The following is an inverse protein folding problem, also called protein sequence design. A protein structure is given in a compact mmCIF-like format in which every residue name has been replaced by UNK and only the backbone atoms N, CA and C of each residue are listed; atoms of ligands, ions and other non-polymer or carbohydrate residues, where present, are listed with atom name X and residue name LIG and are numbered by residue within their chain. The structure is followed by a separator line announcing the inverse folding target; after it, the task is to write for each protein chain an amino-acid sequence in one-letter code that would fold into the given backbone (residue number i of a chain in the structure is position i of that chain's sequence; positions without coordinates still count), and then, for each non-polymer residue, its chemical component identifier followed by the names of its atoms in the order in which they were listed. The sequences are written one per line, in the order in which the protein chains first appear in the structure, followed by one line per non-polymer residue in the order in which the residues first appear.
data_IF_277418559275
#
_entry.id   IF_277418559275
#
_cell.length_a   1.000
_cell.length_b   1.000
_cell.length_c   1.000
_cell.angle_alpha   90.00
_cell.angle_beta   90.00
_cell.angle_gamma   90.00
#
_symmetry.space_group_name_H-M   'P 1'
#
loop_
_entity.id
_entity.type
_entity.pdbx_description
1 polymer ?
#
# COMPACT_ATOMS: atom_id res chain seq x y z
N UNK A 1 -41.35 -21.78 -18.21
CA UNK A 1 -42.39 -21.31 -17.80
C UNK A 1 -42.10 -20.62 -16.60
N UNK A 2 -41.86 -18.91 -16.40
CA UNK A 2 -42.53 -18.30 -15.27
C UNK A 2 -43.49 -18.35 -14.63
N UNK A 3 -43.43 -18.90 -13.26
CA UNK A 3 -44.93 -19.23 -12.58
C UNK A 3 -44.98 -18.08 -11.41
N UNK A 4 -45.84 -17.40 -11.27
CA UNK A 4 -45.92 -16.36 -10.24
C UNK A 4 -45.39 -15.27 -10.24
N UNK A 5 -45.66 -14.23 -9.05
CA UNK A 5 -44.40 -13.35 -9.09
C UNK A 5 -43.04 -13.66 -8.48
N UNK A 6 -42.50 -14.09 -9.27
CA UNK A 6 -40.83 -14.22 -9.05
C UNK A 6 -39.91 -13.86 -9.89
N UNK A 7 -38.64 -13.71 -9.60
CA UNK A 7 -37.94 -13.06 -10.06
C UNK A 7 -37.28 -13.43 -11.31
N UNK A 8 -37.30 -13.00 -12.52
CA UNK A 8 -36.72 -13.20 -13.98
C UNK A 8 -35.15 -13.68 -13.71
N UNK A 9 -35.38 -15.37 -14.04
CA UNK A 9 -34.33 -16.21 -14.00
C UNK A 9 -32.94 -15.59 -15.11
N UNK A 10 -32.01 -15.15 -14.53
CA UNK A 10 -30.81 -14.53 -15.79
C UNK A 10 -29.64 -15.76 -15.10
N UNK A 11 -30.32 -17.19 -15.33
CA UNK A 11 -29.24 -18.23 -14.77
C UNK A 11 -27.52 -18.33 -16.32
N UNK A 12 -26.77 -18.24 -16.21
CA UNK A 12 -26.05 -18.31 -17.29
C UNK A 12 -25.20 -19.62 -17.49
N UNK A 13 -26.31 -21.01 -17.44
CA UNK A 13 -25.82 -22.21 -17.58
C UNK A 13 -26.20 -22.08 -19.49
N UNK A 14 -26.51 -22.08 -20.02
CA UNK A 14 -27.32 -22.60 -21.55
C UNK A 14 -26.02 -22.90 -22.10
N UNK A 15 -24.36 -22.67 -21.38
CA UNK A 15 -23.26 -23.40 -22.89
C UNK A 15 -22.91 -24.56 -21.38
N UNK A 16 -21.91 -25.65 -22.90
CA UNK A 16 -21.17 -26.20 -22.13
C UNK A 16 -20.49 -26.67 -20.78
N UNK A 17 -21.00 -25.65 -19.69
CA UNK A 17 -20.69 -25.95 -18.56
C UNK A 17 -20.08 -26.58 -17.58
N UNK A 18 -20.56 -27.59 -17.58
CA UNK A 18 -20.46 -29.19 -17.18
C UNK A 18 -19.12 -29.21 -17.07
N UNK A 19 -18.59 -29.04 -18.48
CA UNK A 19 -16.83 -29.83 -18.75
C UNK A 19 -15.90 -28.79 -18.17
N UNK A 20 -16.83 -27.58 -17.86
CA UNK A 20 -15.51 -26.61 -17.03
C UNK A 20 -15.83 -26.51 -15.21
N UNK A 21 -16.46 -27.30 -14.93
CA UNK A 21 -16.85 -27.26 -13.48
C UNK A 21 -15.43 -27.06 -12.95
N UNK A 22 -14.87 -26.38 -11.80
CA UNK A 22 -13.44 -26.75 -11.18
C UNK A 22 -14.02 -26.55 -9.82
N UNK A 23 -13.89 -27.98 -9.15
CA UNK A 23 -13.93 -28.51 -7.99
C UNK A 23 -12.60 -28.01 -7.14
N UNK A 24 -12.93 -28.05 -6.08
CA UNK A 24 -12.06 -27.11 -4.89
C UNK A 24 -11.50 -28.56 -3.84
N UNK A 25 -11.42 -29.50 -4.00
CA UNK A 25 -10.74 -31.42 -3.57
C UNK A 25 -9.17 -31.00 -3.13
N UNK A 26 -8.88 -30.30 -3.98
CA UNK A 26 -7.59 -30.17 -3.48
C UNK A 26 -6.74 -28.61 -2.91
N UNK A 27 -7.79 -28.07 -2.22
CA UNK A 27 -7.54 -27.02 -1.44
C UNK A 27 -6.93 -27.07 -0.30
N UNK A 28 -7.09 -28.17 0.63
CA UNK A 28 -6.00 -28.88 1.74
C UNK A 28 -4.98 -29.17 1.21
N UNK A 29 -5.01 -29.86 -0.10
CA UNK A 29 -3.06 -30.59 -0.47
C UNK A 29 -2.92 -29.13 -1.34
N UNK A 30 -2.92 -28.55 -1.69
CA UNK A 30 -2.55 -27.13 -2.38
C UNK A 30 -1.90 -26.08 -1.19
N UNK A 31 -2.88 -25.81 -0.05
CA UNK A 31 -2.42 -25.12 1.29
C UNK A 31 -1.30 -26.07 2.01
N UNK A 32 -1.50 -27.14 2.29
CA UNK A 32 -0.09 -27.78 2.61
C UNK A 32 1.26 -28.17 1.82
N UNK A 33 1.36 -27.96 0.61
CA UNK A 33 2.49 -27.81 -0.28
C UNK A 33 3.20 -26.42 -0.13
N UNK A 34 2.12 -25.26 -0.32
CA UNK A 34 2.10 -23.96 -0.07
C UNK A 34 2.73 -23.63 0.94
N UNK A 35 2.55 -24.43 2.14
CA UNK A 35 3.57 -24.39 3.28
C UNK A 35 4.70 -24.67 3.58
N UNK A 36 5.37 -26.20 2.53
CA UNK A 36 6.56 -26.72 2.93
C UNK A 36 7.19 -25.86 1.83
N UNK A 37 6.91 -25.34 0.83
CA UNK A 37 7.51 -24.33 -0.05
C UNK A 37 8.13 -23.28 0.25
N UNK A 38 7.30 -22.61 1.35
CA UNK A 38 7.73 -21.45 2.24
C UNK A 38 8.84 -21.69 2.94
N UNK A 39 8.45 -22.85 3.61
CA UNK A 39 9.61 -23.30 4.72
C UNK A 39 10.75 -23.76 3.92
N UNK A 40 10.49 -24.28 3.03
CA UNK A 40 12.16 -24.52 2.37
C UNK A 40 12.49 -23.04 1.84
N UNK A 41 11.65 -22.22 1.52
CA UNK A 41 12.49 -20.79 0.85
C UNK A 41 12.92 -19.92 2.09
N UNK A 42 12.40 -20.52 3.61
CA UNK A 42 12.29 -19.92 4.35
C UNK A 42 14.18 -20.64 5.08
N UNK A 43 14.79 -21.39 4.78
CA UNK A 43 15.68 -22.34 5.34
C UNK A 43 16.58 -22.39 4.45
N UNK A 44 16.53 -21.84 3.24
CA UNK A 44 17.21 -21.31 1.90
C UNK A 44 18.25 -19.64 2.55
N UNK A 45 17.10 -18.90 2.88
CA UNK A 45 17.45 -17.80 2.78
C UNK A 45 18.24 -17.21 4.26
N UNK A 46 17.91 -18.26 5.29
CA UNK A 46 18.70 -18.04 6.76
C UNK A 46 20.19 -17.62 6.65
N UNK A 47 20.56 -16.90 6.99
CA UNK A 47 19.88 -16.39 7.98
C UNK A 47 18.86 -14.63 7.81
N UNK A 48 18.67 -14.44 6.71
CA UNK A 48 18.35 -13.07 6.52
C UNK A 48 16.39 -13.33 6.04
N UNK A 49 15.73 -12.28 6.69
CA UNK A 49 14.47 -12.37 6.49
C UNK A 49 13.24 -12.58 5.28
N UNK A 50 12.67 -13.37 4.96
CA UNK A 50 11.90 -13.57 3.65
C UNK A 50 11.31 -12.35 3.38
N UNK A 51 11.33 -11.85 2.14
CA UNK A 51 10.82 -10.31 1.48
C UNK A 51 11.86 -9.25 1.13
N UNK A 52 11.27 -8.45 1.19
CA UNK A 52 11.69 -7.00 0.50
C UNK A 52 10.90 -6.33 1.51
N UNK A 53 11.93 -5.24 1.69
CA UNK A 53 10.72 -4.11 2.69
C UNK A 53 10.11 -3.00 1.22
N UNK A 54 8.97 -3.30 1.77
CA UNK A 54 8.11 -1.80 0.64
C UNK A 54 7.74 -1.04 1.42
N UNK A 55 7.28 0.01 0.51
CA UNK A 55 6.92 1.49 1.04
C UNK A 55 5.36 1.48 1.71
N UNK A 56 4.70 2.29 1.96
CA UNK A 56 3.40 2.86 2.44
C UNK A 56 3.46 3.64 1.28
N UNK A 57 1.96 3.40 0.63
CA UNK A 57 1.89 4.22 -0.58
C UNK A 57 0.11 4.44 -0.25
N UNK A 58 -0.27 5.28 -0.88
CA UNK A 58 -2.08 5.23 -0.62
C UNK A 58 -2.45 4.77 -2.05
N UNK A 59 -3.80 4.03 -1.99
CA UNK A 59 -4.60 3.90 -2.82
C UNK A 59 -4.98 4.96 -4.06
N UNK A 60 -5.03 4.80 -5.45
CA UNK A 60 -5.49 5.45 -6.13
C UNK A 60 -7.04 6.47 -6.15
N UNK A 61 -8.00 5.95 -6.41
CA UNK A 61 -9.49 6.45 -6.50
C UNK A 61 -9.27 7.22 -5.31
N UNK A 62 -10.19 8.22 -5.40
CA UNK A 62 -11.05 9.06 -4.72
C UNK A 62 -12.02 7.67 -2.89
N UNK A 63 -12.53 6.56 -3.97
CA UNK A 63 -12.86 5.46 -2.66
C UNK A 63 -11.98 5.06 -1.85
N UNK A 64 -11.11 4.66 -2.14
CA UNK A 64 -9.93 4.14 -1.86
C UNK A 64 -8.65 5.07 -0.92
N UNK A 65 -8.63 6.30 -1.06
CA UNK A 65 -7.27 7.26 -1.03
C UNK A 65 -7.19 6.93 0.35
N UNK A 66 -7.88 7.32 1.56
CA UNK A 66 -7.65 6.91 2.66
C UNK A 66 -6.93 5.89 3.50
N UNK A 67 -6.85 4.89 2.63
CA UNK A 67 -6.61 3.73 2.62
C UNK A 67 -5.08 3.46 2.53
N UNK A 68 -3.93 3.16 3.62
CA UNK A 68 -2.43 3.24 2.87
C UNK A 68 -2.23 1.55 2.60
N UNK A 69 -1.37 1.23 1.69
CA UNK A 69 -1.22 -0.05 1.43
C UNK A 69 0.52 -0.59 1.05
N UNK A 70 1.18 -1.59 1.68
CA UNK A 70 2.53 -1.98 0.67
C UNK A 70 2.54 -1.68 -0.50
N UNK A 71 3.45 -1.25 -1.21
CA UNK A 71 3.70 -0.67 -2.04
C UNK A 71 4.65 -2.15 -3.25
N UNK A 72 4.77 -1.37 -4.53
CA UNK A 72 5.78 -2.12 -5.34
C UNK A 72 7.09 -2.28 -4.33
N UNK A 73 7.50 -1.11 -4.65
CA UNK A 73 9.19 -0.07 -4.24
C UNK A 73 9.19 1.25 -3.79
N UNK A 74 10.39 1.57 -3.16
CA UNK A 74 10.86 2.73 -2.91
C UNK A 74 11.01 3.66 -4.14
N UNK A 75 10.69 4.99 -4.29
CA UNK A 75 11.28 5.55 -5.22
C UNK A 75 12.83 5.84 -5.39
N UNK A 76 13.69 6.43 -6.53
CA UNK A 76 14.95 7.09 -6.50
C UNK A 76 15.22 8.10 -5.62
N UNK A 77 13.96 9.05 -5.62
CA UNK A 77 14.25 10.17 -4.38
C UNK A 77 14.38 9.49 -3.14
N UNK A 78 13.29 8.71 -2.81
CA UNK A 78 13.25 8.12 -1.01
C UNK A 78 14.43 8.04 -0.56
N UNK A 79 15.14 6.69 -1.87
CA UNK A 79 16.54 6.24 -1.53
C UNK A 79 17.72 7.54 -1.67
N UNK A 80 17.42 8.05 -2.28
CA UNK A 80 18.38 9.18 -2.54
C UNK A 80 18.24 9.79 -1.21
N UNK A 81 17.09 10.55 -0.60
CA UNK A 81 17.02 11.27 0.75
C UNK A 81 17.50 10.47 2.13
N UNK A 82 17.19 8.68 2.06
CA UNK A 82 17.64 7.86 3.38
C UNK A 82 19.45 7.43 2.67
N UNK A 83 19.89 8.06 1.82
CA UNK A 83 21.10 7.52 1.52
C UNK A 83 21.79 6.40 1.08
N UNK A 84 20.54 5.66 0.46
CA UNK A 84 21.14 4.38 0.38
C UNK A 84 21.01 4.33 -1.43
N UNK A 85 22.36 3.93 -2.16
CA UNK A 85 22.30 3.93 -3.54
C UNK A 85 21.33 2.80 -3.91
N UNK A 86 20.66 2.98 -5.34
CA UNK A 86 19.70 2.21 -6.29
C UNK A 86 20.70 0.26 -6.17
N UNK A 87 21.76 0.26 -6.42
CA UNK A 87 22.54 -0.75 -6.51
C UNK A 87 22.37 -1.59 -4.98
N UNK A 88 22.73 -0.58 -4.29
CA UNK A 88 23.00 -1.91 -2.84
C UNK A 88 21.50 -1.98 -1.86
N UNK A 89 20.28 -1.27 -2.58
CA UNK A 89 19.04 -1.14 -1.90
C UNK A 89 18.59 -2.53 -2.26
N UNK A 90 18.90 -3.33 -3.04
CA UNK A 90 18.42 -4.55 -3.36
C UNK A 90 19.17 -5.73 -2.47
N UNK A 91 20.47 -5.55 -2.41
CA UNK A 91 21.07 -6.27 -1.82
C UNK A 91 20.91 -6.24 -0.08
N UNK A 92 20.72 -5.12 0.17
CA UNK A 92 20.42 -4.75 1.99
C UNK A 92 18.79 -5.50 1.66
N UNK A 93 17.77 -5.78 1.15
CA UNK A 93 16.74 -6.10 0.77
C UNK A 93 15.45 -5.39 1.11
N UNK A 94 15.66 -4.03 0.12
CA UNK A 94 14.61 -2.84 -0.09
C UNK A 94 14.17 -3.59 -1.68
N UNK A 95 12.85 -3.05 -1.73
CA UNK A 95 12.16 -3.13 -2.96
C UNK A 95 12.66 -1.87 -3.72
N UNK A 96 12.87 -1.94 -5.32
CA UNK A 96 12.84 -0.59 -5.97
C UNK A 96 12.03 -0.46 -6.99
N UNK A 97 11.56 0.48 -6.83
CA UNK A 97 10.69 1.06 -7.75
C UNK A 97 10.60 2.15 -8.94
N UNK A 98 11.40 2.22 -9.93
CA UNK A 98 11.73 3.77 -10.59
C UNK A 98 10.66 4.32 -11.51
N UNK A 99 9.53 3.73 -11.18
CA UNK A 99 8.83 4.02 -12.17
C UNK A 99 7.49 5.37 -11.32
N UNK A 100 7.56 5.06 -9.83
CA UNK A 100 7.03 5.57 -9.17
C UNK A 100 7.45 7.05 -8.84
N UNK A 101 6.71 8.12 -8.92
CA UNK A 101 6.88 9.23 -8.73
C UNK A 101 6.31 9.73 -7.41
N UNK A 102 6.89 10.69 -6.85
CA UNK A 102 6.51 11.44 -5.66
C UNK A 102 6.16 12.93 -5.65
N UNK A 103 4.54 13.22 -5.37
CA UNK A 103 3.83 14.94 -5.58
C UNK A 103 4.10 15.58 -4.72
N UNK A 104 3.74 14.56 -3.43
CA UNK A 104 3.83 15.19 -1.82
C UNK A 104 5.17 14.85 -1.13
N UNK A 105 5.14 15.95 -0.61
CA UNK A 105 6.43 16.02 0.62
C UNK A 105 6.28 14.79 1.75
N UNK A 106 5.03 15.09 2.56
CA UNK A 106 4.36 14.34 3.07
C UNK A 106 4.50 12.57 3.24
N UNK A 107 4.30 11.97 2.04
CA UNK A 107 4.64 10.70 1.69
C UNK A 107 6.18 10.20 0.90
N UNK A 108 6.56 11.40 1.08
CA UNK A 108 8.43 10.89 0.37
C UNK A 108 9.04 10.86 2.19
N UNK A 109 8.83 12.07 2.98
CA UNK A 109 9.07 11.96 4.60
C UNK A 109 8.74 10.40 5.11
N UNK A 110 7.41 10.37 5.39
CA UNK A 110 7.00 9.23 5.77
C UNK A 110 7.89 7.77 5.02
N UNK A 111 7.75 7.83 3.70
CA UNK A 111 8.42 6.60 3.10
C UNK A 111 10.64 6.61 3.57
N UNK A 112 10.91 7.89 3.79
CA UNK A 112 11.76 7.88 4.13
C UNK A 112 12.32 7.46 5.48
N UNK A 113 11.80 8.02 6.65
CA UNK A 113 11.79 7.20 8.18
C UNK A 113 11.53 6.42 8.10
N UNK A 114 10.98 5.50 7.25
CA UNK A 114 10.71 3.98 7.08
C UNK A 114 11.51 3.29 6.45
N UNK A 115 12.48 4.04 5.51
CA UNK A 115 14.04 3.38 5.24
C UNK A 115 14.87 3.36 6.39
N UNK A 116 14.86 5.05 6.72
CA UNK A 116 15.96 4.68 8.87
C UNK A 116 15.62 3.97 9.44
N UNK A 117 14.21 4.04 10.07
CA UNK A 117 13.96 2.62 10.49
C UNK A 117 14.28 1.31 10.13
N UNK A 118 14.21 0.86 8.76
CA UNK A 118 14.61 -0.37 8.60
C UNK A 118 16.52 -0.21 8.57
N UNK A 119 17.33 0.71 7.82
CA UNK A 119 18.63 0.51 8.27
C UNK A 119 19.47 0.65 10.01
N UNK A 120 18.46 1.15 10.67
CA UNK A 120 18.75 1.13 11.99
C UNK A 120 18.37 -0.54 12.58
N UNK A 121 17.47 -1.11 12.48
CA UNK A 121 17.31 -2.65 12.71
C UNK A 121 17.87 -3.39 11.93
N UNK A 122 18.98 -3.35 10.32
CA UNK A 122 19.52 -4.38 9.54
C UNK A 122 20.84 -4.68 10.16
N UNK A 123 21.07 -6.07 10.39
CA UNK A 123 22.42 -6.38 11.01
C UNK A 123 23.20 -6.67 9.79
N UNK A 124 24.42 -6.17 9.30
CA UNK A 124 24.77 -6.73 8.37
C UNK A 124 26.28 -6.91 8.17
N UNK A 125 26.85 -8.27 7.79
CA UNK A 125 27.77 -9.33 8.27
C UNK A 125 28.72 -8.41 7.20
N UNK A 126 29.83 -7.58 7.24
CA UNK A 126 30.64 -7.26 6.61
C UNK A 126 31.65 -7.82 6.43
N UNK A 127 32.22 -8.58 6.69
CA UNK A 127 32.96 -10.22 6.39
C UNK A 127 32.28 -11.04 5.27
N UNK A 128 34.07 -12.05 4.85
CA UNK A 128 33.87 -13.52 4.20
C UNK A 128 33.13 -14.48 5.26
N UNK A 129 32.47 -14.95 4.74
CA UNK A 129 31.60 -16.17 5.38
C UNK A 129 31.68 -17.01 6.66
N UNK A 130 33.14 -16.80 7.08
CA UNK A 130 33.57 -17.30 8.18
C UNK A 130 33.42 -16.98 9.65
N UNK A 131 32.84 -15.39 10.21
CA UNK A 131 33.19 -15.01 11.36
C UNK A 131 31.12 -14.93 11.47
N UNK A 132 31.28 -15.81 12.33
CA UNK A 132 29.90 -16.11 13.32
C UNK A 132 29.57 -14.64 13.31
N UNK A 133 28.24 -14.18 12.32
CA UNK A 133 27.65 -12.77 13.04
C UNK A 133 27.34 -12.88 14.22
N UNK A 134 27.73 -11.59 14.80
CA UNK A 134 27.40 -11.38 16.33
C UNK A 134 26.21 -11.26 16.46
N UNK A 135 25.11 -12.47 16.86
CA UNK A 135 23.52 -12.30 16.87
C UNK A 135 23.23 -12.53 18.56
N UNK A 136 24.38 -12.41 19.21
CA UNK A 136 24.50 -12.27 20.67
C UNK A 136 23.51 -11.50 21.25
N UNK A 137 22.22 -12.02 21.38
CA UNK A 137 21.12 -11.31 22.20
C UNK A 137 20.22 -10.77 21.22
N UNK A 138 20.33 -10.69 19.96
CA UNK A 138 19.31 -10.04 19.03
C UNK A 138 18.23 -11.04 17.91
N UNK A 139 17.23 -10.82 18.34
CA UNK A 139 16.34 -11.56 17.76
C UNK A 139 15.78 -11.70 15.57
N UNK A 140 16.48 -13.47 15.20
CA UNK A 140 16.51 -13.25 14.39
C UNK A 140 14.87 -13.40 13.81
N UNK A 141 14.73 -12.47 12.51
CA UNK A 141 13.57 -12.44 12.23
C UNK A 141 12.80 -12.77 10.85
N UNK A 142 11.43 -13.99 11.04
CA UNK A 142 11.41 -14.73 9.91
C UNK A 142 10.65 -13.59 8.74
N UNK A 143 10.59 -12.91 8.60
CA UNK A 143 9.77 -11.78 7.62
C UNK A 143 9.98 -10.80 7.89
N UNK A 144 10.30 -9.68 6.59
CA UNK A 144 10.01 -8.43 6.84
C UNK A 144 8.65 -7.55 7.02
N UNK A 145 7.88 -8.34 5.93
CA UNK A 145 6.21 -7.56 6.19
C UNK A 145 5.86 -7.95 7.29
N UNK A 146 5.93 -8.88 8.49
CA UNK A 146 5.58 -8.65 9.88
C UNK A 146 6.43 -8.04 11.16
N UNK A 147 7.59 -7.79 10.44
CA UNK A 147 8.30 -6.94 11.28
C UNK A 147 8.40 -5.48 11.11
N UNK A 148 8.05 -5.34 9.67
CA UNK A 148 7.87 -3.82 9.39
C UNK A 148 6.33 -3.95 8.86
N UNK A 149 5.39 -3.84 9.40
CA UNK A 149 4.04 -3.38 8.74
C UNK A 149 3.42 -2.45 8.18
N UNK A 150 2.54 -2.32 7.29
CA UNK A 150 2.28 -1.18 6.75
C UNK A 150 0.76 -0.87 7.81
N UNK A 151 0.74 -0.20 8.67
CA UNK A 151 -0.58 -0.04 9.32
C UNK A 151 -0.91 1.65 8.96
N UNK A 152 -1.88 1.82 9.17
CA UNK A 152 -2.63 2.97 8.96
C UNK A 152 -2.78 3.90 9.78
N UNK A 153 -2.26 5.07 10.38
CA UNK A 153 -2.54 5.61 11.83
C UNK A 153 -4.22 5.54 11.77
N UNK A 154 -4.43 5.22 12.87
CA UNK A 154 -5.90 5.86 12.93
C UNK A 154 -5.54 7.68 13.66
N UNK A 155 -6.27 8.42 12.80
CA UNK A 155 -6.22 9.70 13.55
C UNK A 155 -7.33 10.16 14.63
N UNK A 156 -7.11 9.81 16.24
CA UNK A 156 -7.84 10.54 17.20
C UNK A 156 -8.36 12.01 16.85
N UNK A 157 -9.79 11.71 16.80
CA UNK A 157 -10.51 13.70 16.23
C UNK A 157 -10.34 13.75 18.03
N UNK A 158 -9.80 15.14 17.93
CA UNK A 158 -9.29 15.95 18.88
C UNK A 158 -10.73 16.40 19.59
N UNK A 159 -11.33 16.41 20.16
CA UNK A 159 -12.69 17.57 20.60
C UNK A 159 -12.45 18.63 21.39
N UNK A 160 -12.62 19.73 20.28
CA UNK A 160 -12.59 21.16 20.58
C UNK A 160 -13.77 21.71 20.67
N UNK A 161 -13.71 22.84 21.32
CA UNK A 161 -15.00 24.00 21.60
C UNK A 161 -15.22 24.59 20.33
N UNK A 162 -16.28 24.82 19.79
CA UNK A 162 -16.99 25.08 18.99
C UNK A 162 -16.98 26.52 19.02
N UNK A 163 -15.99 27.45 18.36
CA UNK A 163 -16.26 28.69 18.05
C UNK A 163 -16.94 29.31 17.30
N UNK A 164 -17.49 30.62 17.37
CA UNK A 164 -18.58 31.03 16.59
C UNK A 164 -18.30 31.24 15.32
N UNK A 165 -16.82 31.49 14.90
CA UNK A 165 -16.56 31.16 13.77
C UNK A 165 -17.29 30.06 12.66
N UNK A 166 -16.97 28.54 13.43
CA UNK A 166 -17.65 28.11 13.08
C UNK A 166 -19.01 26.97 13.33
N UNK A 167 -19.70 28.50 13.75
CA UNK A 167 -21.31 28.31 13.91
C UNK A 167 -21.49 29.13 13.11
N UNK A 168 -21.00 30.14 12.87
CA UNK A 168 -21.73 31.49 11.35
C UNK A 168 -21.41 30.86 10.10
N UNK A 169 -20.63 29.50 9.82
CA UNK A 169 -20.24 28.91 8.28
C UNK A 169 -21.17 28.15 7.90
N UNK A 170 -21.93 28.90 7.16
CA UNK A 170 -23.00 28.01 5.94
C UNK A 170 -22.23 26.72 5.06
N UNK A 171 -22.10 25.29 5.50
CA UNK A 171 -21.13 24.80 5.22
C UNK A 171 -22.11 24.44 3.62
N UNK A 172 -22.99 23.98 3.92
CA UNK A 172 -24.19 23.82 1.99
C UNK A 172 -23.67 24.44 1.32
N UNK A 173 -23.92 25.71 1.65
CA UNK A 173 -23.65 26.91 0.52
C UNK A 173 -22.86 26.74 -0.32
N UNK A 174 -21.60 26.65 0.81
CA UNK A 174 -19.78 26.99 0.47
C UNK A 174 -19.52 25.87 -0.12
N UNK A 175 -20.56 24.34 -0.26
CA UNK A 175 -20.26 23.30 -0.75
C UNK A 175 -21.07 23.24 -2.31
N UNK A 176 -22.23 24.02 -2.58
CA UNK A 176 -22.33 24.88 -3.58
C UNK A 176 -21.95 25.12 -4.24
N UNK A 177 -21.61 26.52 -4.13
CA UNK A 177 -20.37 27.18 -4.54
C UNK A 177 -19.36 27.06 -5.33
N UNK A 178 -18.39 26.18 -4.27
CA UNK A 178 -17.67 25.03 -5.24
C UNK A 178 -18.04 24.32 -6.18
N UNK A 179 -19.08 23.94 -6.32
CA UNK A 179 -19.63 22.97 -7.37
C UNK A 179 -19.53 23.69 -8.60
N UNK A 180 -20.28 24.43 -8.51
CA UNK A 180 -20.66 26.14 -9.18
C UNK A 180 -19.17 26.48 -9.92
N UNK A 181 -18.57 26.89 -9.33
CA UNK A 181 -16.88 27.69 -9.31
C UNK A 181 -16.65 26.53 -10.72
N UNK A 182 -16.41 25.53 -10.87
CA UNK A 182 -15.76 25.03 -12.20
C UNK A 182 -16.64 25.06 -13.13
N UNK A 183 -17.66 24.48 -13.00
CA UNK A 183 -18.99 25.06 -14.15
C UNK A 183 -18.51 26.28 -15.02
N UNK A 184 -18.45 27.32 -13.71
CA UNK A 184 -19.02 28.48 -14.89
C UNK A 184 -17.88 29.23 -14.72
N UNK A 185 -16.67 28.77 -14.63
CA UNK A 185 -15.28 29.50 -14.79
C UNK A 185 -15.20 29.94 -16.25
N UNK A 186 -15.13 28.93 -17.08
CA UNK A 186 -15.39 29.44 -18.75
C UNK A 186 -16.30 30.25 -19.39
N UNK A 187 -17.23 30.18 -18.95
CA UNK A 187 -18.55 31.58 -19.09
C UNK A 187 -17.69 32.86 -18.72
N UNK A 188 -17.50 32.64 -17.43
CA UNK A 188 -16.87 33.80 -16.52
C UNK A 188 -15.89 34.39 -17.15
N UNK A 189 -14.82 33.80 -17.71
CA UNK A 189 -13.62 34.22 -18.37
C UNK A 189 -14.10 34.65 -19.69
N UNK A 190 -14.89 34.15 -20.64
CA UNK A 190 -15.62 34.45 -21.46
C UNK A 190 -16.32 35.60 -21.61
N UNK A 191 -17.05 36.20 -20.57
CA UNK A 191 -17.54 37.22 -20.10
C UNK A 191 -16.73 38.51 -20.10
N UNK A 192 -15.93 38.35 -18.73
CA UNK A 192 -14.54 39.30 -18.52
C UNK A 192 -13.37 39.12 -20.07
N UNK A 193 -13.68 39.02 -21.20
CA UNK A 193 -13.00 39.24 -22.52
C UNK A 193 -13.74 39.74 -22.96
N UNK A 194 -14.92 39.94 -23.10
CA UNK A 194 -16.27 40.64 -24.25
C UNK A 194 -16.07 42.02 -23.49
N UNK A 195 -16.37 42.21 -22.40
CA UNK A 195 -16.29 43.65 -21.13
C UNK A 195 -14.42 44.28 -21.38
#
# INVERSE_FOLDING_TARGET
MVKHNNVIPNSHFHKQWQRRVKTWFDQPAKKAARRQLRKEKAAKAAPRPVGFLRPAVHCQTARYNMRVRAGRGFTLAELKAAGVSRNDARTIGIAVDYRRRNKSQEALDANVARLRAYLDKVVWNKEKPTGKIDVAGKAVVGSIEAAFPVVAAKATPEFVTITDAMRSREAYKATRELHNEPILAGIRISKAREE
#
